data_IF_717514286420
#
_entry.id   IF_717514286420
#
_cell.length_a   1.000
_cell.length_b   1.000
_cell.length_c   1.000
_cell.angle_alpha   90.00
_cell.angle_beta   90.00
_cell.angle_gamma   90.00
#
_symmetry.space_group_name_H-M   'P 1'
#
loop_
_entity.id
_entity.type
_entity.pdbx_description
1 polymer ?
#
# COMPACT_ATOMS: atom_id res chain seq x y z
N UNK A 1 -3.89 -7.58 16.00
CA UNK A 1 -3.88 -7.82 17.34
C UNK A 1 -4.37 -6.73 17.61
N UNK A 2 -5.39 -6.70 18.14
CA UNK A 2 -6.85 -5.84 19.39
C UNK A 2 -6.04 -4.96 19.89
N UNK A 3 -5.02 -5.61 20.86
CA UNK A 3 -4.09 -4.16 21.72
C UNK A 3 -3.83 -2.84 21.32
N UNK A 4 -2.89 -3.35 19.86
CA UNK A 4 -2.52 -2.34 19.10
C UNK A 4 -3.09 -1.89 18.25
N UNK A 5 -4.20 -2.13 18.19
CA UNK A 5 -5.10 -2.33 17.03
C UNK A 5 -4.34 -2.27 15.43
N UNK A 6 -3.74 -3.26 15.57
CA UNK A 6 -2.76 -3.52 13.82
C UNK A 6 -3.99 -4.89 13.40
N UNK A 7 -3.58 -5.24 12.34
CA UNK A 7 -3.71 -6.26 11.28
C UNK A 7 -2.43 -6.04 10.38
N UNK A 8 -2.29 -7.73 10.37
CA UNK A 8 -1.01 -7.90 9.02
C UNK A 8 -1.60 -8.78 8.19
N UNK A 9 -1.27 -8.44 6.70
CA UNK A 9 -1.46 -9.19 5.84
C UNK A 9 -0.40 -9.60 5.73
N UNK A 10 -0.27 -10.94 5.00
CA UNK A 10 1.29 -11.67 4.38
C UNK A 10 0.46 -12.13 2.99
N UNK A 11 1.25 -11.14 2.18
CA UNK A 11 0.60 -11.69 0.79
C UNK A 11 1.65 -12.77 0.52
N UNK A 12 1.43 -14.25 -0.21
CA UNK A 12 2.19 -15.21 -0.64
C UNK A 12 2.48 -15.02 -1.96
N UNK A 13 4.23 -14.51 -2.51
CA UNK A 13 4.35 -14.58 -3.82
C UNK A 13 4.20 -16.40 -4.54
N UNK A 14 4.64 -16.10 -6.27
CA UNK A 14 4.18 -17.40 -6.53
C UNK A 14 5.01 -18.81 -5.59
N UNK A 15 4.27 -19.82 -5.75
CA UNK A 15 5.33 -21.17 -5.26
C UNK A 15 5.40 -21.62 -6.33
N UNK A 16 6.29 -22.64 -6.56
CA UNK A 16 6.92 -23.76 -7.96
C UNK A 16 6.70 -22.76 -9.01
N UNK A 17 6.58 -23.67 -10.11
CA UNK A 17 7.07 -23.27 -11.44
C UNK A 17 5.63 -22.88 -11.75
N UNK A 18 5.19 -21.63 -12.36
CA UNK A 18 3.97 -21.24 -12.85
C UNK A 18 3.92 -21.03 -14.77
N UNK A 19 2.74 -21.04 -14.91
CA UNK A 19 2.64 -21.56 -16.37
C UNK A 19 2.93 -20.21 -17.25
N UNK A 20 3.44 -20.54 -18.71
CA UNK A 20 3.98 -19.28 -19.31
C UNK A 20 3.20 -19.32 -20.52
N UNK A 21 3.13 -20.63 -20.73
CA UNK A 21 1.96 -20.52 -22.09
C UNK A 21 0.54 -20.60 -21.77
N UNK A 22 0.29 -19.49 -23.04
CA UNK A 22 -1.47 -19.72 -22.84
C UNK A 22 -2.45 -20.62 -22.38
N UNK A 23 -2.08 -22.11 -22.94
CA UNK A 23 -3.03 -23.10 -23.17
C UNK A 23 -2.58 -23.57 -21.34
N UNK A 24 -1.57 -23.62 -21.10
CA UNK A 24 -1.38 -23.75 -19.63
C UNK A 24 -2.03 -22.76 -18.34
N UNK A 25 -2.03 -21.80 -18.86
CA UNK A 25 -2.69 -20.57 -18.27
C UNK A 25 -3.97 -20.67 -18.22
N UNK A 26 -4.75 -20.44 -19.37
CA UNK A 26 -6.17 -20.89 -19.22
C UNK A 26 -6.69 -22.46 -18.34
N UNK A 27 -5.58 -23.46 -18.55
CA UNK A 27 -5.79 -24.97 -17.97
C UNK A 27 -6.05 -24.33 -16.37
N UNK A 28 -4.73 -23.83 -15.92
CA UNK A 28 -4.53 -23.22 -14.15
C UNK A 28 -5.80 -22.65 -13.87
N UNK A 29 -6.54 -21.98 -14.75
CA UNK A 29 -7.99 -21.19 -14.23
C UNK A 29 -7.32 -20.46 -13.21
N UNK A 30 -8.78 -20.44 -11.84
CA UNK A 30 -8.85 -19.80 -10.95
C UNK A 30 -7.80 -19.99 -10.40
N UNK A 31 -6.99 -21.04 -10.78
CA UNK A 31 -5.86 -21.88 -9.41
C UNK A 31 -4.22 -20.95 -10.13
N UNK A 32 -4.64 -20.11 -10.65
CA UNK A 32 -3.10 -19.66 -11.10
C UNK A 32 -2.60 -18.45 -10.47
N UNK A 33 -1.56 -18.24 -10.05
CA UNK A 33 -1.11 -17.55 -8.76
C UNK A 33 -2.04 -16.09 -9.49
N UNK A 34 -1.84 -15.17 -9.81
CA UNK A 34 -2.06 -13.90 -10.38
C UNK A 34 -3.22 -14.02 -9.57
N UNK A 35 -4.69 -14.90 -10.21
CA UNK A 35 -5.78 -14.41 -10.14
C UNK A 35 -5.92 -15.07 -8.53
N UNK A 36 -5.43 -16.24 -8.23
CA UNK A 36 -6.02 -16.49 -7.15
C UNK A 36 -5.79 -15.58 -5.68
N UNK A 37 -4.78 -15.45 -5.33
CA UNK A 37 -3.77 -14.32 -4.92
C UNK A 37 -4.82 -12.78 -4.91
N UNK A 38 -5.23 -12.33 -5.97
CA UNK A 38 -5.96 -11.37 -6.58
C UNK A 38 -7.35 -11.54 -5.85
N UNK A 39 -7.89 -12.51 -5.67
CA UNK A 39 -9.19 -13.22 -5.02
C UNK A 39 -8.88 -12.90 -3.25
N UNK A 40 -8.03 -13.78 -3.06
CA UNK A 40 -7.53 -13.61 -1.74
C UNK A 40 -7.52 -12.72 -0.71
N UNK A 41 -6.72 -11.73 -1.82
CA UNK A 41 -6.36 -9.98 -1.10
C UNK A 41 -7.77 -9.67 -1.25
N UNK A 42 -8.54 -9.41 -2.66
CA UNK A 42 -10.29 -8.62 -2.26
C UNK A 42 -10.85 -9.14 -1.29
N UNK A 43 -10.93 -11.01 -0.91
CA UNK A 43 -12.00 -10.95 0.09
C UNK A 43 -11.10 -10.75 1.73
N UNK A 44 -10.08 -10.78 1.52
CA UNK A 44 -9.08 -9.98 2.91
C UNK A 44 -9.40 -8.78 2.91
N UNK A 45 -9.32 -8.02 2.59
CA UNK A 45 -9.80 -6.74 2.42
C UNK A 45 -11.03 -6.22 2.86
N UNK A 46 -11.86 -7.05 1.86
CA UNK A 46 -13.77 -6.60 2.11
C UNK A 46 -13.94 -7.25 3.66
N UNK A 47 -13.38 -8.58 3.99
CA UNK A 47 -13.35 -9.19 5.64
C UNK A 47 -13.08 -8.13 6.47
N UNK A 48 -11.47 -7.37 6.51
CA UNK A 48 -11.29 -6.56 7.49
C UNK A 48 -12.02 -5.49 7.44
N UNK A 49 -12.08 -4.51 6.37
CA UNK A 49 -13.25 -3.48 6.55
C UNK A 49 -14.74 -3.27 7.04
N UNK A 50 -15.03 -4.63 6.59
CA UNK A 50 -16.42 -4.87 7.21
C UNK A 50 -16.76 -5.27 8.86
N UNK A 51 -15.81 -6.70 9.16
CA UNK A 51 -15.69 -6.97 10.09
C UNK A 51 -15.24 -6.58 11.29
N UNK A 52 -13.80 -5.87 10.82
CA UNK A 52 -12.69 -5.66 11.77
C UNK A 52 -12.74 -3.96 11.88
N UNK A 53 -13.53 -3.61 12.32
CA UNK A 53 -13.81 -1.90 12.19
C UNK A 53 -12.19 -1.15 12.82
N UNK A 54 -12.51 -1.61 14.26
CA UNK A 54 -11.23 -1.30 15.46
C UNK A 54 -9.70 -1.33 14.62
N UNK A 55 -9.17 -2.52 14.12
CA UNK A 55 -8.48 -2.42 13.52
C UNK A 55 -7.94 -1.45 12.34
N UNK A 56 -7.08 -0.14 13.02
CA UNK A 56 -7.16 0.62 12.06
C UNK A 56 -5.42 0.97 11.54
N UNK A 57 -4.88 0.32 11.50
CA UNK A 57 -3.83 0.19 11.23
C UNK A 57 -3.21 -1.30 10.15
N UNK A 58 -3.04 -1.50 9.30
CA UNK A 58 -2.60 -2.71 8.50
C UNK A 58 -1.32 -2.50 8.13
N UNK A 59 -0.63 -3.27 8.37
CA UNK A 59 0.99 -4.20 8.33
C UNK A 59 0.52 -5.06 6.97
N UNK A 60 1.51 -4.44 6.07
CA UNK A 60 1.40 -5.18 4.58
C UNK A 60 2.68 -5.99 4.03
N UNK A 61 2.87 -7.05 4.60
CA UNK A 61 3.96 -7.76 4.03
C UNK A 61 4.03 -9.18 2.87
N UNK A 62 5.27 -9.55 2.45
CA UNK A 62 5.44 -10.36 1.50
C UNK A 62 6.18 -11.32 1.82
N UNK A 63 6.06 -12.45 0.93
CA UNK A 63 6.63 -13.32 1.43
C UNK A 63 6.74 -14.56 0.22
N UNK A 64 8.19 -14.63 0.16
CA UNK A 64 8.41 -15.71 -1.39
C UNK A 64 9.86 -14.94 -1.82
N UNK A 65 9.75 -15.59 -3.37
CA UNK A 65 10.66 -15.44 -4.62
C UNK A 65 10.60 -13.96 -5.19
N UNK A 66 11.08 -12.97 -4.90
CA UNK A 66 11.02 -11.49 -6.33
C UNK A 66 11.26 -11.96 -7.75
N UNK A 67 12.24 -13.19 -7.67
CA UNK A 67 12.17 -13.62 -9.07
C UNK A 67 11.31 -14.08 -10.18
N UNK A 68 10.29 -14.99 -8.95
CA UNK A 68 9.32 -15.16 -9.28
C UNK A 68 8.12 -14.70 -9.19
N UNK A 69 7.92 -13.68 -8.69
CA UNK A 69 7.48 -12.62 -8.87
C UNK A 69 7.60 -11.64 -10.51
N UNK A 70 8.49 -11.37 -10.64
CA UNK A 70 8.93 -10.77 -11.98
C UNK A 70 8.69 -11.60 -12.71
N UNK A 71 9.15 -13.11 -13.06
CA UNK A 71 9.01 -14.24 -14.27
C UNK A 71 6.65 -13.99 -14.29
N UNK A 72 6.21 -14.11 -13.46
CA UNK A 72 4.93 -14.24 -13.58
C UNK A 72 4.49 -12.53 -14.23
N UNK A 73 4.91 -11.61 -14.01
CA UNK A 73 4.87 -9.90 -14.52
C UNK A 73 5.14 -10.22 -16.03
N UNK A 74 6.20 -10.88 -16.20
CA UNK A 74 6.19 -10.58 -17.86
C UNK A 74 5.86 -11.59 -18.26
N UNK A 75 4.88 -12.86 -18.02
CA UNK A 75 4.23 -13.49 -18.80
C UNK A 75 2.88 -12.60 -18.40
N UNK A 76 2.12 -11.89 -18.02
CA UNK A 76 0.87 -11.02 -18.18
C UNK A 76 1.42 -9.96 -18.72
N UNK A 77 2.48 -9.52 -19.09
CA UNK A 77 2.66 -8.50 -20.12
C UNK A 77 2.81 -9.04 -21.53
N UNK A 78 3.25 -10.46 -21.42
CA UNK A 78 3.43 -11.10 -22.74
C UNK A 78 2.19 -11.36 -23.40
N UNK A 79 1.34 -11.97 -22.66
CA UNK A 79 0.16 -12.28 -22.97
C UNK A 79 -1.11 -11.52 -22.93
N UNK A 80 -1.44 -9.92 -22.23
CA UNK A 80 -2.06 -9.26 -22.03
C UNK A 80 -3.36 -8.98 -23.00
N UNK A 81 -3.09 -9.55 -24.30
CA UNK A 81 -4.15 -9.27 -25.05
C UNK A 81 -5.24 -10.26 -25.44
N UNK A 82 -4.62 -11.25 -24.22
CA UNK A 82 -5.49 -12.71 -24.16
C UNK A 82 -6.75 -12.17 -23.35
N UNK A 83 -7.92 -12.72 -23.99
CA UNK A 83 -8.49 -12.70 -22.85
C UNK A 83 -9.01 -12.77 -21.65
N UNK A 84 -8.33 -13.90 -21.05
CA UNK A 84 -8.30 -14.25 -20.04
C UNK A 84 -6.90 -13.65 -19.38
N UNK A 85 -5.98 -13.42 -19.24
CA UNK A 85 -5.02 -12.62 -18.67
C UNK A 85 -5.62 -11.35 -18.88
N UNK A 86 -5.88 -10.38 -19.62
CA UNK A 86 -6.63 -9.42 -19.54
C UNK A 86 -8.01 -9.32 -18.34
N UNK A 87 -8.76 -10.21 -18.06
CA UNK A 87 -9.84 -10.78 -17.20
C UNK A 87 -8.80 -10.65 -15.64
N UNK A 88 -7.97 -11.33 -15.53
CA UNK A 88 -6.79 -11.76 -14.70
C UNK A 88 -5.96 -9.97 -13.83
N UNK A 89 -5.49 -9.39 -14.90
CA UNK A 89 -5.31 -8.44 -15.07
C UNK A 89 -6.27 -7.06 -14.46
N UNK A 90 -7.60 -7.21 -15.32
CA UNK A 90 -8.72 -6.56 -14.53
C UNK A 90 -9.17 -6.64 -13.10
N UNK A 91 -9.00 -8.07 -12.64
CA UNK A 91 -9.38 -8.06 -11.47
C UNK A 91 -7.95 -7.63 -10.28
N UNK A 92 -6.58 -8.53 -10.84
CA UNK A 92 -5.40 -7.50 -9.94
C UNK A 92 -5.31 -5.65 -9.59
N UNK A 93 -6.02 -5.45 -10.89
CA UNK A 93 -6.14 -3.86 -11.03
C UNK A 93 -7.26 -3.27 -9.48
N UNK A 94 -8.79 -4.00 -10.14
CA UNK A 94 -9.63 -3.85 -9.23
C UNK A 94 -9.46 -3.69 -7.40
N UNK A 95 -8.76 -5.21 -7.72
CA UNK A 95 -8.31 -5.31 -5.87
C UNK A 95 -7.56 -4.37 -5.55
N UNK A 96 -6.02 -3.88 -5.91
CA UNK A 96 -4.97 -2.88 -5.59
C UNK A 96 -6.01 -1.65 -5.52
N UNK A 97 -7.01 -1.55 -6.40
CA UNK A 97 -7.50 -0.06 -6.26
C UNK A 97 -8.18 -0.04 -4.92
N UNK A 98 -8.92 -1.42 -4.74
CA UNK A 98 -9.23 -1.33 -2.85
C UNK A 98 -8.75 -1.13 -1.93
N UNK A 99 -7.08 -1.07 -1.74
CA UNK A 99 -6.48 -0.16 -0.60
C UNK A 99 -6.26 1.01 -0.55
N UNK A 100 -6.37 1.62 -2.00
CA UNK A 100 -6.46 2.94 -2.21
C UNK A 100 -7.23 3.80 -1.91
N UNK A 101 -8.83 3.44 -1.79
CA UNK A 101 -9.73 3.53 -1.24
C UNK A 101 -10.26 3.25 0.34
N UNK A 102 -9.72 2.37 1.08
CA UNK A 102 -9.78 1.72 2.58
C UNK A 102 -9.09 3.09 2.99
N UNK A 103 -10.11 3.12 4.05
CA UNK A 103 -9.94 4.12 5.41
C UNK A 103 -9.32 4.01 6.50
N UNK A 104 -8.01 3.10 6.22
CA UNK A 104 -7.07 2.29 6.90
C UNK A 104 -5.47 2.57 6.84
N UNK A 105 -5.02 2.99 8.14
CA UNK A 105 -3.70 3.46 8.10
C UNK A 105 -2.73 2.13 7.22
N UNK A 106 -2.15 1.94 6.39
CA UNK A 106 -1.45 1.01 5.73
C UNK A 106 0.48 1.59 5.66
N UNK A 107 1.32 -0.06 6.04
CA UNK A 107 2.16 0.48 6.77
C UNK A 107 3.15 -0.95 5.24
N UNK A 108 3.78 -0.99 4.28
CA UNK A 108 4.12 -1.84 4.13
C UNK A 108 5.85 -1.99 4.89
N UNK A 109 5.81 -3.23 5.19
CA UNK A 109 7.36 -3.58 5.84
C UNK A 109 8.06 -5.01 5.19
N UNK A 110 8.54 -3.98 4.71
CA UNK A 110 10.15 -4.45 3.87
C UNK A 110 10.93 -5.58 4.07
N UNK A 111 11.25 -6.61 4.90
CA UNK A 111 11.68 -7.45 5.82
C UNK A 111 12.66 -8.35 4.48
N UNK A 112 13.27 -9.36 4.96
CA UNK A 112 14.11 -10.14 4.73
C UNK A 112 12.78 -11.52 4.25
N UNK A 113 12.95 -12.05 3.29
CA UNK A 113 12.20 -13.27 2.90
C UNK A 113 10.78 -12.04 2.14
N UNK A 114 11.19 -10.94 1.97
CA UNK A 114 9.71 -10.23 0.96
C UNK A 114 10.25 -10.43 -0.69
N UNK A 115 9.15 -10.53 -0.99
CA UNK A 115 9.37 -10.34 -2.61
C UNK A 115 7.84 -9.36 -3.26
N UNK A 116 8.87 -8.07 -2.46
CA UNK A 116 7.67 -6.71 -3.16
C UNK A 116 8.40 -6.28 -4.69
N UNK A 117 7.60 -7.03 -5.64
CA UNK A 117 7.88 -6.90 -7.14
C UNK A 117 7.04 -6.33 -7.68
N UNK A 118 7.39 -5.29 -8.71
CA UNK A 118 6.03 -5.53 -9.96
C UNK A 118 4.57 -5.59 -9.05
N UNK A 119 3.79 -6.16 -10.01
CA UNK A 119 2.67 -6.30 -8.97
C UNK A 119 2.36 -6.49 -7.89
N UNK A 120 3.34 -7.06 -6.80
CA UNK A 120 3.50 -6.84 -5.75
C UNK A 120 4.50 -5.92 -4.94
N UNK A 121 4.88 -5.05 -5.87
CA UNK A 121 5.22 -3.86 -5.47
C UNK A 121 4.25 -2.79 -5.12
N UNK A 122 3.03 -3.05 -6.31
CA UNK A 122 2.18 -1.89 -5.98
C UNK A 122 1.45 -1.82 -4.57
N UNK A 123 1.58 -2.63 -3.61
CA UNK A 123 1.06 -2.79 -1.90
C UNK A 123 1.86 -1.76 -1.67
N UNK A 124 3.43 -2.16 -1.76
CA UNK A 124 4.24 -0.75 -0.95
C UNK A 124 3.83 0.67 -1.51
N UNK A 125 3.75 0.89 -2.96
CA UNK A 125 3.39 1.84 -3.25
C UNK A 125 2.44 2.76 -2.77
N UNK A 126 1.09 1.55 -2.61
CA UNK A 126 -0.20 2.06 -2.33
C UNK A 126 -0.24 2.08 -0.82
N UNK A 127 0.83 1.81 -0.05
CA UNK A 127 0.63 2.30 1.63
C UNK A 127 1.04 3.62 2.00
N UNK A 128 0.81 3.73 2.63
CA UNK A 128 0.65 5.31 2.94
C UNK A 128 2.12 5.80 3.77
N UNK A 129 3.17 4.76 4.45
CA UNK A 129 4.24 5.06 4.95
C UNK A 129 4.97 3.16 4.19
N UNK A 130 5.98 3.17 3.55
CA UNK A 130 6.98 1.57 3.37
C UNK A 130 8.14 1.85 3.76
N UNK A 131 8.83 1.13 5.31
CA UNK A 131 9.81 0.88 5.65
C UNK A 131 10.61 -0.29 4.82
N UNK A 132 11.94 -0.45 5.02
CA UNK A 132 12.29 -1.10 4.04
C UNK A 132 13.96 -1.45 4.78
N UNK A 133 14.09 -2.46 5.42
CA UNK A 133 15.13 -2.59 6.30
C UNK A 133 16.45 -2.70 5.74
N UNK A 134 17.53 -1.73 6.34
CA UNK A 134 19.28 -2.22 5.97
C UNK A 134 19.79 -2.89 6.71
N UNK A 135 20.72 -4.10 6.38
CA UNK A 135 21.55 -5.14 6.88
C UNK A 135 22.83 -4.63 6.41
N UNK A 136 23.42 -3.51 7.49
CA UNK A 136 25.14 -3.29 6.91
C UNK A 136 25.79 -4.60 7.01
N UNK A 137 25.57 -5.01 7.76
CA UNK A 137 26.65 -6.11 8.09
C UNK A 137 26.42 -7.64 7.47
N UNK A 138 25.27 -7.72 7.00
CA UNK A 138 24.86 -8.39 6.07
C UNK A 138 23.59 -8.42 4.81
N UNK A 139 24.44 -7.62 3.93
CA UNK A 139 23.93 -7.05 2.79
C UNK A 139 23.32 -7.85 1.66
N UNK A 140 23.91 -9.56 2.02
CA UNK A 140 23.18 -10.57 1.43
C UNK A 140 22.12 -10.90 1.69
N UNK A 141 21.25 -10.66 3.09
CA UNK A 141 20.36 -11.00 3.57
C UNK A 141 19.23 -9.80 3.47
N UNK A 142 19.65 -9.06 3.09
CA UNK A 142 19.09 -7.36 3.13
C UNK A 142 17.80 -7.69 1.87
N UNK A 143 16.68 -7.28 2.26
CA UNK A 143 15.29 -7.45 1.50
C UNK A 143 15.74 -6.31 0.77
N UNK A 144 14.83 -6.66 -0.68
CA UNK A 144 15.26 -5.96 -2.09
C UNK A 144 13.63 -5.60 -2.56
N UNK A 145 13.49 -4.56 -2.85
CA UNK A 145 12.46 -4.58 -4.03
C UNK A 145 13.01 -4.42 -5.56
N UNK A 146 11.53 -4.46 -6.16
CA UNK A 146 12.01 -4.52 -7.58
C UNK A 146 10.16 -3.91 -8.42
N UNK A 147 10.93 -2.61 -9.59
CA UNK A 147 9.80 -2.55 -10.04
C UNK A 147 9.92 -3.23 -11.60
N UNK A 148 8.52 -3.48 -12.33
CA UNK A 148 8.62 -4.29 -13.36
C UNK A 148 7.71 -3.27 -14.65
N UNK A 149 7.49 -3.59 -16.03
CA UNK A 149 6.90 -2.69 -16.74
C UNK A 149 5.44 -2.31 -16.26
N UNK A 150 4.76 -3.77 -14.95
CA UNK A 150 3.05 -3.42 -14.71
C UNK A 150 3.22 -2.03 -13.67
N UNK A 151 4.22 -1.05 -13.19
CA UNK A 151 4.20 -0.42 -11.97
C UNK A 151 3.96 0.55 -13.48
N UNK A 152 4.15 0.74 -14.42
CA UNK A 152 3.83 1.77 -15.23
C UNK A 152 2.47 2.44 -15.53
N UNK A 153 1.70 1.82 -15.12
CA UNK A 153 0.12 2.48 -15.53
C UNK A 153 -0.75 1.01 -15.96
N UNK A 154 -0.22 0.14 -15.80
CA UNK A 154 -0.95 -1.22 -15.72
C UNK A 154 -2.22 -1.43 -14.80
N UNK A 155 -1.72 -1.00 -13.40
CA UNK A 155 -2.89 -1.11 -12.26
C UNK A 155 -2.97 0.35 -11.72
N UNK A 156 -3.76 1.39 -12.68
CA UNK A 156 -4.49 2.40 -12.06
C UNK A 156 -4.77 2.56 -11.05
N UNK A 157 -5.00 3.36 -10.35
CA UNK A 157 -5.54 3.94 -8.90
C UNK A 157 -6.73 4.68 -9.65
N UNK A 158 -7.95 4.70 -8.66
CA UNK A 158 -9.40 5.48 -9.26
C UNK A 158 -9.42 5.90 -9.76
N UNK A 159 -8.32 7.33 -9.62
CA UNK A 159 -8.63 8.56 -10.16
C UNK A 159 -7.76 7.97 -11.57
N UNK A 160 -7.55 7.12 -12.14
CA UNK A 160 -6.80 7.18 -13.48
C UNK A 160 -5.03 7.10 -13.46
N UNK A 161 -4.18 7.70 -12.91
CA UNK A 161 -3.17 7.68 -12.19
C UNK A 161 -2.23 6.37 -12.14
N UNK A 162 -0.92 6.06 -12.04
CA UNK A 162 -0.37 4.90 -11.15
C UNK A 162 0.31 5.28 -10.46
N UNK A 163 0.61 4.54 -9.12
CA UNK A 163 0.39 4.90 -7.94
C UNK A 163 2.31 5.24 -8.23
N UNK A 164 3.24 5.22 -9.16
CA UNK A 164 4.25 5.83 -8.87
C UNK A 164 4.14 7.25 -9.56
N UNK A 165 3.17 7.51 -10.72
CA UNK A 165 3.20 9.29 -11.06
C UNK A 165 2.41 10.12 -9.62
N UNK A 166 1.44 9.08 -9.04
CA UNK A 166 0.72 9.88 -8.05
C UNK A 166 2.06 10.17 -6.82
N UNK A 167 2.80 9.18 -6.62
CA UNK A 167 4.29 9.36 -5.73
C UNK A 167 4.93 10.38 -5.75
N UNK A 168 5.10 10.87 -7.15
CA UNK A 168 6.08 11.62 -7.70
C UNK A 168 5.28 13.26 -8.05
N UNK A 169 4.16 13.51 -7.70
CA UNK A 169 2.97 14.37 -8.32
C UNK A 169 3.30 14.56 -9.77
N UNK A 170 3.23 13.54 -10.67
CA UNK A 170 3.43 13.31 -11.85
C UNK A 170 4.76 14.23 -12.03
N UNK A 171 5.63 14.38 -11.92
CA UNK A 171 7.10 14.73 -12.20
C UNK A 171 7.57 13.83 -13.19
N UNK A 172 8.43 14.26 -13.85
CA UNK A 172 9.06 13.22 -15.25
C UNK A 172 10.03 12.73 -15.16
N UNK A 173 11.06 13.48 -14.28
CA UNK A 173 12.08 13.12 -14.00
C UNK A 173 12.68 12.25 -12.78
N UNK A 174 11.93 12.05 -11.78
CA UNK A 174 11.69 11.30 -10.82
C UNK A 174 11.08 9.77 -11.53
N UNK A 175 10.18 10.04 -12.17
CA UNK A 175 9.55 8.88 -13.02
C UNK A 175 10.11 8.31 -13.97
N UNK A 176 11.26 8.64 -14.48
CA UNK A 176 12.53 8.38 -15.72
C UNK A 176 13.01 7.38 -14.81
N UNK A 177 13.61 8.25 -13.95
CA UNK A 177 14.72 7.51 -13.20
C UNK A 177 13.86 5.86 -12.41
N UNK A 178 12.86 5.94 -11.89
CA UNK A 178 12.30 4.95 -11.11
C UNK A 178 12.35 3.76 -12.61
N UNK A 179 11.89 3.95 -13.77
CA UNK A 179 11.71 3.37 -15.06
C UNK A 179 13.11 2.99 -15.61
N UNK A 180 14.09 3.78 -15.24
CA UNK A 180 15.98 3.19 -15.73
C UNK A 180 15.93 2.05 -14.69
N UNK A 181 15.44 1.97 -13.88
CA UNK A 181 15.60 1.05 -12.79
C UNK A 181 14.61 -0.23 -12.96
N UNK A 182 13.74 -0.17 -13.78
CA UNK A 182 13.13 -1.53 -14.21
C UNK A 182 13.46 -2.86 -14.15
N UNK A 183 13.23 -4.06 -13.24
CA UNK A 183 13.59 -5.01 -13.27
C UNK A 183 14.62 -5.23 -12.25
N UNK A 184 15.75 -4.05 -11.75
CA UNK A 184 16.27 -4.47 -11.29
C UNK A 184 15.79 -4.66 -9.67
N UNK A 185 16.44 -5.58 -8.68
CA UNK A 185 16.39 -5.64 -7.18
C UNK A 185 17.26 -4.31 -6.86
N UNK A 186 16.23 -3.56 -6.13
CA UNK A 186 16.79 -2.54 -5.47
C UNK A 186 17.58 -2.34 -3.87
N UNK A 187 18.52 -2.07 -3.09
CA UNK A 187 18.20 -2.19 -2.12
C UNK A 187 18.03 -1.16 -1.06
N UNK A 188 17.72 -1.13 0.35
CA UNK A 188 16.83 -0.23 1.14
C UNK A 188 17.65 1.29 0.90
N UNK A 189 18.66 1.64 0.96
CA UNK A 189 19.06 2.93 0.51
C UNK A 189 18.86 3.66 -0.12
N UNK A 190 18.88 2.48 -2.08
CA UNK A 190 18.58 2.76 -3.09
C UNK A 190 17.25 3.32 -3.40
N UNK A 191 16.34 2.09 -2.94
CA UNK A 191 15.13 2.34 -2.77
C UNK A 191 14.82 3.69 -2.22
N UNK A 192 14.80 4.13 -0.88
CA UNK A 192 15.16 5.44 -0.62
C UNK A 192 15.35 6.42 -1.25
N UNK A 193 16.16 6.57 -1.66
CA UNK A 193 17.19 7.45 -2.77
C UNK A 193 16.31 8.13 -3.53
N UNK A 194 15.87 7.38 -4.20
CA UNK A 194 14.81 6.99 -5.54
C UNK A 194 13.62 7.18 -5.12
N UNK A 195 13.06 7.66 -4.22
CA UNK A 195 11.60 7.70 -3.69
C UNK A 195 10.88 6.89 -4.07
N UNK A 196 10.93 5.51 -3.44
CA UNK A 196 10.13 4.38 -3.77
C UNK A 196 9.44 3.81 -2.47
N UNK A 197 10.52 4.01 -1.27
CA UNK A 197 10.36 3.75 -0.14
C UNK A 197 10.41 5.29 0.71
N UNK A 198 9.82 5.23 1.87
CA UNK A 198 9.61 6.21 2.94
C UNK A 198 10.48 6.14 3.86
N UNK A 199 11.24 5.27 4.18
CA UNK A 199 12.69 5.08 5.20
C UNK A 199 12.70 3.72 4.95
N UNK A 200 14.29 4.00 5.07
CA UNK A 200 15.51 2.65 5.08
C UNK A 200 15.93 2.05 6.61
N UNK A 201 15.16 2.27 7.44
CA UNK A 201 16.32 2.03 8.70
C UNK A 201 16.81 0.96 9.10
N UNK A 202 18.19 0.58 9.44
CA UNK A 202 19.17 -0.59 9.79
C UNK A 202 18.52 -1.36 10.92
N UNK A 203 19.02 -2.67 11.21
CA UNK A 203 18.78 -3.74 12.27
C UNK A 203 18.26 -3.05 13.54
N UNK A 204 19.32 -1.86 13.87
CA UNK A 204 19.04 -1.49 15.23
C UNK A 204 18.04 -0.75 15.42
N UNK A 205 17.56 0.45 14.57
CA UNK A 205 16.73 1.32 14.56
C UNK A 205 15.24 0.55 14.10
N UNK A 206 14.94 -0.15 13.19
CA UNK A 206 14.24 -0.90 12.71
C UNK A 206 13.27 -0.83 13.86
N UNK A 207 13.00 -1.87 14.79
CA UNK A 207 12.17 -2.21 15.85
C UNK A 207 11.00 -0.98 16.28
N UNK A 208 12.10 -0.20 16.80
CA UNK A 208 11.72 1.69 17.35
C UNK A 208 10.77 2.39 16.31
N UNK A 209 11.56 2.16 15.04
CA UNK A 209 10.74 3.16 14.49
C UNK A 209 9.54 2.67 13.79
N UNK A 210 9.40 1.40 13.21
CA UNK A 210 8.08 0.32 13.33
C UNK A 210 7.29 0.69 14.57
N UNK A 211 6.99 0.58 16.21
CA UNK A 211 6.86 0.60 17.11
C UNK A 211 6.24 1.82 17.31
N UNK A 212 6.82 3.22 17.07
CA UNK A 212 6.73 4.50 17.24
C UNK A 212 5.49 4.86 16.43
N UNK A 213 5.83 4.28 14.55
CA UNK A 213 4.73 4.59 13.68
C UNK A 213 3.66 3.96 14.00
N UNK A 214 3.56 2.86 14.70
CA UNK A 214 2.11 2.24 14.67
C UNK A 214 1.40 2.91 15.87
N UNK A 215 2.34 3.17 17.02
CA UNK A 215 1.92 3.99 17.93
C UNK A 215 1.05 5.59 18.14
N UNK A 216 1.94 6.14 17.41
CA UNK A 216 1.43 6.93 16.44
C UNK A 216 0.36 6.92 15.92
N UNK A 217 -0.04 6.74 14.82
CA UNK A 217 -0.92 6.56 14.07
C UNK A 217 -2.56 5.93 14.82
N UNK A 218 -2.03 4.79 15.57
CA UNK A 218 -2.86 4.27 16.02
C UNK A 218 -3.70 5.13 17.21
N UNK A 219 -2.85 5.92 17.95
CA UNK A 219 -3.53 6.76 18.76
C UNK A 219 -4.47 8.18 18.40
N UNK A 220 -4.32 7.99 17.00
CA UNK A 220 -4.90 9.75 16.22
C UNK A 220 -6.49 9.30 16.39
N UNK A 221 -7.36 10.05 16.37
CA UNK A 221 -8.60 10.20 15.77
C UNK A 221 -8.64 9.31 14.10
N UNK A 222 -9.71 8.14 14.64
CA UNK A 222 -10.06 7.67 12.94
C UNK A 222 -10.60 8.14 12.21
N UNK A 223 -11.60 9.51 11.87
CA UNK A 223 -12.49 10.67 11.19
C UNK A 223 -10.90 11.49 10.71
N UNK A 224 -10.43 11.57 11.79
CA UNK A 224 -9.04 12.54 11.19
C UNK A 224 -8.19 11.53 10.48
N UNK A 225 -7.91 10.30 10.65
CA UNK A 225 -7.03 10.06 9.70
C UNK A 225 -7.75 9.64 8.59
N UNK A 226 -8.94 9.53 8.20
CA UNK A 226 -9.76 8.90 7.18
C UNK A 226 -9.72 10.02 6.22
N UNK A 227 -9.88 11.32 6.58
CA UNK A 227 -9.74 12.71 5.77
C UNK A 227 -8.02 12.95 5.54
N UNK A 228 -7.14 12.64 6.29
CA UNK A 228 -5.88 12.86 6.11
C UNK A 228 -4.98 11.72 4.53
N UNK A 229 -5.08 10.54 5.26
CA UNK A 229 -5.08 9.24 4.21
C UNK A 229 -5.57 9.83 3.02
N UNK A 230 -6.65 9.74 2.74
CA UNK A 230 -7.66 10.27 1.33
C UNK A 230 -6.94 11.59 0.65
N UNK A 231 -6.46 12.73 1.50
CA UNK A 231 -5.72 13.89 0.72
C UNK A 231 -4.24 13.15 0.50
N UNK A 232 -3.45 12.58 1.38
CA UNK A 232 -2.30 12.03 1.22
C UNK A 232 -2.54 11.49 -0.20
N UNK A 233 -3.19 10.27 -0.29
CA UNK A 233 -3.18 9.59 -1.31
C UNK A 233 -3.76 9.77 -3.01
N UNK A 234 -4.84 10.90 -2.54
CA UNK A 234 -5.03 11.56 -3.72
C UNK A 234 -4.79 12.79 -4.02
N UNK A 235 -3.53 13.31 -3.45
CA UNK A 235 -3.37 14.72 -3.95
C UNK A 235 -2.86 14.46 -4.94
N UNK A 236 -2.61 15.74 -6.44
CA UNK A 236 -2.52 15.95 -7.27
C UNK A 236 -2.47 17.25 -8.18
N UNK A 237 -2.25 17.58 -8.97
CA UNK A 237 -2.18 19.09 -9.65
C UNK A 237 -3.40 19.47 -9.63
N UNK A 238 -3.53 20.38 -8.71
CA UNK A 238 -4.92 21.15 -8.42
C UNK A 238 -4.39 23.03 -8.38
N UNK A 239 -5.44 23.42 -8.50
CA UNK A 239 -5.41 24.62 -8.13
C UNK A 239 -5.48 25.09 -6.47
N UNK A 240 -4.75 26.17 -5.55
CA UNK A 240 -5.18 26.40 -4.13
C UNK A 240 -6.75 26.40 -4.04
N UNK A 241 -7.58 26.98 -4.77
CA UNK A 241 -9.31 27.24 -4.39
C UNK A 241 -10.20 25.60 -4.59
N UNK A 242 -9.10 24.37 -5.90
CA UNK A 242 -9.98 23.67 -5.38
C UNK A 242 -9.16 22.96 -4.38
N UNK A 243 -8.17 22.94 -3.96
CA UNK A 243 -7.74 22.38 -2.59
C UNK A 243 -8.35 22.67 -1.59
N UNK A 244 -8.24 23.93 -1.32
CA UNK A 244 -9.18 24.59 -0.05
C UNK A 244 -10.72 24.04 -0.17
N UNK A 245 -11.39 24.59 -1.15
CA UNK A 245 -12.34 24.53 -1.01
C UNK A 245 -13.55 23.06 -1.16
N UNK A 246 -12.80 22.58 -2.22
CA UNK A 246 -13.32 20.99 -3.09
C UNK A 246 -12.78 19.97 -2.25
N UNK A 247 -11.88 19.97 -0.92
CA UNK A 247 -10.87 18.99 -0.68
C UNK A 247 -10.97 19.54 0.81
N UNK A 248 -10.05 20.04 1.23
CA UNK A 248 -9.58 20.33 2.51
C UNK A 248 -11.10 20.67 3.41
N UNK A 249 -11.95 21.81 3.30
CA UNK A 249 -13.28 22.32 3.43
C UNK A 249 -14.17 20.92 3.45
N UNK A 250 -14.51 20.45 2.40
CA UNK A 250 -15.23 18.90 2.71
C UNK A 250 -14.71 18.44 4.07
N UNK A 251 -13.33 17.74 4.09
CA UNK A 251 -13.03 17.22 5.27
C UNK A 251 -13.52 17.49 6.52
N UNK A 252 -12.90 18.71 6.67
CA UNK A 252 -13.22 19.81 7.70
C UNK A 252 -14.57 19.59 8.15
N UNK A 253 -15.50 19.54 7.63
CA UNK A 253 -16.67 19.60 7.88
C UNK A 253 -17.20 18.50 7.71
N UNK A 254 -16.93 17.52 6.97
CA UNK A 254 -17.00 15.92 7.79
C UNK A 254 -16.75 15.57 9.27
N UNK A 255 -15.38 16.05 9.35
CA UNK A 255 -14.63 16.30 10.91
C UNK A 255 -15.05 16.34 11.53
N UNK A 256 -15.55 17.89 11.34
CA UNK A 256 -15.77 19.07 12.71
C UNK A 256 -17.34 18.47 13.06
N UNK A 257 -18.41 17.61 12.73
CA UNK A 257 -19.51 17.25 12.97
C UNK A 257 -19.45 15.87 13.74
N UNK A 258 -18.63 15.37 13.95
CA UNK A 258 -18.10 14.08 14.24
C UNK A 258 -18.30 13.57 15.67
N UNK A 259 -18.89 12.83 16.60
CA UNK A 259 -18.28 12.75 17.83
C UNK A 259 -17.35 12.27 18.22
N UNK A 260 -16.49 12.09 17.52
CA UNK A 260 -14.64 12.04 17.63
C UNK A 260 -14.09 13.58 17.98
N UNK A 261 -14.65 14.61 17.10
CA UNK A 261 -14.09 15.71 17.06
C UNK A 261 -15.05 16.82 18.04
N UNK A 262 -16.33 16.47 18.09
CA UNK A 262 -17.48 17.81 19.04
C UNK A 262 -17.85 16.91 20.62
N UNK A 263 -18.26 15.47 20.17
CA UNK A 263 -19.04 15.09 21.72
C UNK A 263 -17.86 15.02 22.78
N UNK A 264 -18.76 14.80 23.96
CA UNK A 264 -17.59 15.13 25.31
C UNK A 264 -16.63 14.75 25.38
N UNK A 265 -15.86 14.14 25.33
CA UNK A 265 -14.56 13.41 24.92
C UNK A 265 -13.66 13.13 23.98
N UNK A 266 -14.59 14.45 22.57
CA UNK A 266 -13.69 14.74 21.49
C UNK A 266 -12.94 15.23 21.45
N UNK A 267 -11.54 15.23 20.85
CA UNK A 267 -10.58 15.92 20.05
C UNK A 267 -10.61 17.35 20.99
N UNK A 268 -11.88 18.24 20.19
CA UNK A 268 -12.92 19.73 20.18
C UNK A 268 -12.67 20.00 21.28
N UNK A 269 -13.37 19.11 22.55
CA UNK A 269 -13.78 19.66 23.55
C UNK A 269 -12.60 19.57 24.87
N UNK A 270 -11.94 18.49 25.10
CA UNK A 270 -10.76 18.55 25.91
C UNK A 270 -9.22 19.13 25.52
N UNK A 271 -9.78 19.49 24.28
CA UNK A 271 -8.36 20.75 23.65
C UNK A 271 -8.01 21.70 24.89
N UNK A 272 -6.82 21.40 25.20
CA UNK A 272 -6.28 22.60 26.25
C UNK A 272 -7.03 22.65 27.98
N UNK A 273 -7.57 21.25 28.14
CA UNK A 273 -7.92 21.05 29.19
C UNK A 273 -7.27 20.31 30.43
N UNK A 274 -5.76 19.91 29.04
CA UNK A 274 -5.08 18.61 29.93
C UNK A 274 -5.60 17.53 30.11
N UNK A 275 -6.88 16.87 29.38
CA UNK A 275 -7.70 15.73 29.32
C UNK A 275 -6.99 14.99 28.09
N UNK A 276 -6.79 13.35 27.93
CA UNK A 276 -7.30 12.46 26.89
C UNK A 276 -8.12 12.52 26.09
N UNK A 277 -8.45 12.59 24.81
CA UNK A 277 -9.30 12.60 23.56
C UNK A 277 -9.70 11.20 23.66
N UNK A 278 -11.27 10.68 23.76
CA UNK A 278 -11.03 9.23 24.31
C UNK A 278 -12.11 8.98 22.65
N UNK A 279 -11.66 8.14 21.66
CA UNK A 279 -12.38 7.99 20.46
C UNK A 279 -13.31 6.62 20.42
N UNK A 280 -14.63 6.60 19.80
CA UNK A 280 -14.78 5.76 19.02
C UNK A 280 -13.76 5.31 17.53
N UNK A 281 -13.36 3.84 18.30
CA UNK A 281 -12.24 3.48 16.79
C UNK A 281 -13.13 2.68 15.96
N UNK A 282 -14.36 2.65 15.49
CA UNK A 282 -15.63 2.19 14.71
C UNK A 282 -15.07 3.15 13.62
N UNK A 283 -14.50 2.54 12.50
CA UNK A 283 -14.57 3.35 11.10
C UNK A 283 -15.58 2.86 10.35
N UNK A 284 -15.81 4.33 9.91
CA UNK A 284 -17.01 4.34 8.55
C UNK A 284 -16.70 3.71 7.66
#
# INVERSE_FOLDING_TARGET
>A
DRARRTATFVVKGPSGAQPTGIDEIVAAGAGWWPLQMARELDDAILSMRTNELDLGVWLMKTEGDLAAVQAVDATLLEHRKHWFVREVIGMLRRTLARLDVSARTMFALIEPGSCFAGTLAEIALAADRSYMLVLPDEPAKAPRIALTGMNFGTYPMVNGQSRLARRFYEEEAPLAAAREQAGKPLGGEEAERLGLVTAAPDDIDWADEIRIAIEERSAMSPDALTGLEANLRFAGKETMETRIFGRLTAWQNWIFIRPNAVGDKGALKVYGKGEKAAFDWNRV
#
